data_IF_909914300226
#
_entry.id   IF_909914300226
#
_cell.length_a   1.000
_cell.length_b   1.000
_cell.length_c   1.000
_cell.angle_alpha   90.00
_cell.angle_beta   90.00
_cell.angle_gamma   90.00
#
_symmetry.space_group_name_H-M   'P 1'
#
loop_
_entity.id
_entity.type
_entity.pdbx_description
1 polymer ?
#
# COMPACT_ATOMS: atom_id res chain seq x y z
N UNK A 1 -25.71 -1.72 -30.72
CA UNK A 1 -26.11 -1.22 -29.39
C UNK A 1 -25.74 -0.25 -28.93
N UNK A 2 -26.29 0.64 -27.80
CA UNK A 2 -26.58 1.82 -27.71
C UNK A 2 -24.96 1.66 -26.85
N UNK A 3 -23.88 2.38 -26.50
CA UNK A 3 -23.21 2.58 -25.52
C UNK A 3 -23.76 3.26 -24.72
N UNK A 4 -23.86 2.58 -23.27
CA UNK A 4 -23.92 2.85 -21.96
C UNK A 4 -22.89 3.52 -21.47
N UNK A 5 -23.09 5.14 -21.31
CA UNK A 5 -22.28 5.92 -20.26
C UNK A 5 -22.15 5.48 -19.00
N UNK A 6 -20.73 5.11 -18.60
CA UNK A 6 -20.85 5.08 -16.97
C UNK A 6 -21.46 6.46 -16.15
N UNK A 7 -21.42 6.79 -15.57
CA UNK A 7 -21.14 8.04 -14.54
C UNK A 7 -19.85 8.86 -14.35
N UNK A 8 -19.77 9.98 -14.96
CA UNK A 8 -18.49 10.12 -14.62
C UNK A 8 -18.07 10.84 -12.99
N UNK A 9 -17.02 9.45 -12.43
CA UNK A 9 -17.04 9.44 -11.47
C UNK A 9 -16.19 11.20 -10.67
N UNK A 10 -15.96 11.88 -11.27
CA UNK A 10 -15.54 13.20 -10.95
C UNK A 10 -16.37 14.16 -10.12
N UNK A 11 -18.07 13.82 -9.99
CA UNK A 11 -19.26 14.92 -9.21
C UNK A 11 -18.79 15.20 -7.70
N UNK A 12 -18.46 14.10 -7.02
CA UNK A 12 -18.14 14.42 -5.52
C UNK A 12 -17.55 15.73 -4.97
N UNK A 13 -17.79 17.04 -5.04
CA UNK A 13 -17.77 18.01 -5.09
C UNK A 13 -17.63 18.63 -3.40
N UNK A 14 -16.81 19.15 -2.88
CA UNK A 14 -16.46 19.50 -1.38
C UNK A 14 -17.54 20.22 -0.73
N UNK A 15 -18.83 19.43 -0.26
CA UNK A 15 -19.65 20.39 0.26
C UNK A 15 -20.20 19.36 1.52
N UNK A 16 -20.65 19.53 2.49
CA UNK A 16 -21.47 18.51 3.29
C UNK A 16 -22.41 18.37 3.64
N UNK A 17 -22.77 18.00 2.30
CA UNK A 17 -24.68 17.23 1.93
C UNK A 17 -24.49 15.99 1.30
N UNK A 18 -24.61 14.93 2.30
CA UNK A 18 -25.22 13.51 1.70
C UNK A 18 -23.66 12.82 1.07
N UNK A 19 -22.84 12.09 2.35
CA UNK A 19 -22.12 10.70 1.93
C UNK A 19 -23.32 10.02 2.21
N UNK A 20 -22.93 8.99 0.80
CA UNK A 20 -23.63 8.05 0.55
C UNK A 20 -23.79 6.79 1.73
N UNK A 21 -24.89 6.50 2.34
CA UNK A 21 -25.19 5.93 3.69
C UNK A 21 -24.99 4.54 2.98
N UNK A 22 -23.77 3.85 3.62
CA UNK A 22 -23.64 2.34 3.46
C UNK A 22 -24.57 1.29 3.59
N UNK A 23 -25.18 1.57 4.72
CA UNK A 23 -26.22 0.83 4.99
C UNK A 23 -27.28 0.98 4.10
N UNK A 24 -27.90 2.20 3.72
CA UNK A 24 -28.89 2.40 2.52
C UNK A 24 -28.30 1.79 0.76
N UNK A 25 -27.35 2.05 0.81
CA UNK A 25 -26.44 1.03 -0.38
C UNK A 25 -26.90 -0.47 -0.52
N UNK A 26 -26.82 -0.63 0.83
CA UNK A 26 -26.46 -2.51 0.75
C UNK A 26 -27.87 -3.18 0.85
N UNK A 27 -29.07 -1.96 1.15
CA UNK A 27 -30.57 -2.22 1.13
C UNK A 27 -31.22 -2.76 -0.26
N UNK A 28 -30.74 -2.07 -0.82
CA UNK A 28 -30.75 -2.36 -2.47
C UNK A 28 -29.84 -3.12 -3.42
N UNK A 29 -29.24 -3.97 -2.61
CA UNK A 29 -27.96 -4.63 -3.43
C UNK A 29 -28.83 -5.85 -2.96
N UNK A 30 -28.46 -6.83 -4.53
CA UNK A 30 -28.80 -7.87 -5.08
C UNK A 30 -27.70 -8.76 -5.64
N UNK A 31 -27.61 -9.78 -5.92
CA UNK A 31 -27.05 -10.85 -6.77
C UNK A 31 -25.35 -10.94 -6.20
N UNK A 32 -25.14 -11.01 -4.73
CA UNK A 32 -24.38 -11.40 -3.77
C UNK A 32 -23.76 -12.16 -3.79
N UNK A 33 -22.49 -12.70 -3.95
CA UNK A 33 -21.73 -13.94 -4.19
C UNK A 33 -20.06 -13.83 -3.54
N UNK A 34 -19.44 -14.34 -2.71
CA UNK A 34 -18.29 -14.44 -1.93
C UNK A 34 -17.06 -14.70 -2.98
N UNK A 35 -16.28 -13.87 -3.15
CA UNK A 35 -15.18 -13.81 -3.73
C UNK A 35 -13.90 -14.88 -2.73
N UNK A 36 -14.23 -16.17 -3.30
CA UNK A 36 -13.17 -17.19 -2.58
C UNK A 36 -11.85 -17.02 -2.56
N UNK A 37 -11.78 -17.03 -4.51
CA UNK A 37 -10.58 -17.02 -5.10
C UNK A 37 -9.50 -15.47 -4.75
N UNK A 38 -10.20 -14.75 -4.08
CA UNK A 38 -9.69 -13.44 -4.36
C UNK A 38 -8.41 -13.20 -3.78
N UNK A 39 -7.20 -13.05 -3.83
CA UNK A 39 -5.90 -13.35 -3.28
C UNK A 39 -5.78 -12.15 -2.17
N UNK A 40 -6.83 -11.92 -1.62
CA UNK A 40 -6.55 -11.20 -0.20
C UNK A 40 -5.52 -12.28 1.02
N UNK A 41 -4.61 -11.87 1.04
CA UNK A 41 -3.53 -12.45 1.92
C UNK A 41 -3.71 -11.81 3.48
N UNK A 42 -4.67 -10.99 4.15
CA UNK A 42 -5.26 -10.21 4.98
C UNK A 42 -5.61 -11.07 5.84
N UNK A 43 -6.87 -11.52 5.78
CA UNK A 43 -7.82 -12.13 5.93
C UNK A 43 -9.08 -11.28 5.70
N UNK A 44 -9.21 -10.58 5.07
CA UNK A 44 -10.15 -9.55 4.81
C UNK A 44 -11.20 -10.27 3.80
N UNK A 45 -12.72 -10.25 3.97
CA UNK A 45 -13.42 -11.31 3.12
C UNK A 45 -14.41 -9.77 2.25
N UNK A 46 -14.12 -10.61 0.76
CA UNK A 46 -14.61 -9.92 -0.44
C UNK A 46 -15.96 -10.43 -1.15
N UNK A 47 -17.01 -9.72 -1.30
CA UNK A 47 -18.29 -9.62 -1.86
C UNK A 47 -18.65 -9.04 -2.92
N UNK A 48 -18.59 -9.65 -4.13
CA UNK A 48 -19.22 -9.03 -5.35
C UNK A 48 -20.70 -8.88 -5.12
N UNK A 49 -21.21 -7.60 -5.41
CA UNK A 49 -22.83 -7.36 -5.29
C UNK A 49 -23.05 -6.58 -6.65
N UNK A 50 -24.31 -6.40 -6.99
CA UNK A 50 -25.03 -5.13 -7.44
C UNK A 50 -26.12 -4.59 -7.05
N UNK A 51 -25.74 -3.09 -7.46
CA UNK A 51 -26.48 -1.92 -6.51
C UNK A 51 -27.33 -1.53 -8.21
N UNK A 52 -28.56 -1.04 -8.24
CA UNK A 52 -28.74 -0.31 -9.25
C UNK A 52 -28.16 -0.84 -10.54
N UNK A 53 -28.21 -1.89 -11.07
CA UNK A 53 -27.83 -2.53 -12.04
C UNK A 53 -26.23 -2.04 -12.26
N UNK A 54 -25.65 -1.52 -11.27
CA UNK A 54 -24.06 -1.61 -11.15
C UNK A 54 -23.07 -2.45 -10.50
N UNK A 55 -22.13 -3.49 -10.72
CA UNK A 55 -21.09 -4.05 -10.18
C UNK A 55 -20.63 -3.17 -9.02
N UNK A 56 -20.33 -3.82 -7.77
CA UNK A 56 -19.80 -3.16 -6.72
C UNK A 56 -18.48 -4.67 -6.34
N UNK A 57 -17.80 -3.99 -5.15
CA UNK A 57 -17.19 -5.34 -4.61
C UNK A 57 -17.21 -4.56 -2.92
N UNK A 58 -17.43 -5.38 -1.91
CA UNK A 58 -17.70 -5.08 -0.72
C UNK A 58 -16.83 -6.01 0.02
N UNK A 59 -15.43 -5.14 0.55
CA UNK A 59 -14.61 -5.36 1.74
C UNK A 59 -14.99 -5.36 2.81
N UNK A 60 -14.78 -6.59 3.64
CA UNK A 60 -15.29 -6.29 4.96
C UNK A 60 -13.55 -6.60 5.92
N UNK A 61 -13.41 -6.01 6.85
CA UNK A 61 -12.83 -5.93 7.63
C UNK A 61 -12.73 -6.30 8.93
N UNK A 62 -11.83 -7.46 9.83
CA UNK A 62 -12.43 -7.58 10.94
C UNK A 62 -11.28 -7.96 12.10
N UNK A 63 -10.85 -6.57 12.95
CA UNK A 63 -9.72 -7.52 13.66
C UNK A 63 -9.20 -8.54 14.17
N UNK A 64 -10.24 -9.65 14.42
CA UNK A 64 -10.20 -10.65 14.62
C UNK A 64 -9.34 -11.95 13.52
N UNK A 65 -10.08 -11.42 12.40
CA UNK A 65 -9.50 -12.25 10.97
C UNK A 65 -8.55 -11.11 10.38
N UNK A 66 -8.09 -10.46 10.63
CA UNK A 66 -7.38 -9.22 9.47
C UNK A 66 -5.68 -8.95 10.24
N UNK A 67 -4.88 -9.93 10.14
CA UNK A 67 -3.73 -9.32 10.35
C UNK A 67 -2.91 -7.72 10.40
N UNK A 68 -3.54 -7.29 9.08
CA UNK A 68 -2.42 -5.71 8.64
C UNK A 68 -3.36 -5.30 9.61
N UNK A 69 -5.20 -5.19 10.06
CA UNK A 69 -5.20 -4.20 10.86
C UNK A 69 -4.50 -4.48 12.03
N UNK A 70 -4.09 -5.21 13.07
CA UNK A 70 -3.93 -5.37 13.84
C UNK A 70 -2.40 -5.09 13.84
N UNK A 71 -1.37 -5.45 12.69
CA UNK A 71 -0.12 -4.93 12.92
C UNK A 71 -0.17 -3.21 12.55
N UNK A 72 -1.07 -2.70 11.59
CA UNK A 72 -0.75 -1.33 11.70
C UNK A 72 -1.78 -0.48 12.87
N UNK A 73 -2.04 -1.16 13.84
CA UNK A 73 -3.24 -0.08 14.85
C UNK A 73 -3.89 0.34 14.00
N UNK A 74 -4.57 -0.11 12.87
CA UNK A 74 -5.55 1.69 12.57
C UNK A 74 -7.18 0.80 12.81
N UNK A 75 -7.30 0.86 13.97
CA UNK A 75 -8.42 -0.28 14.80
C UNK A 75 -9.42 0.15 13.92
N UNK A 76 -9.84 1.31 13.72
CA UNK A 76 -10.84 1.48 12.58
C UNK A 76 -11.36 1.66 10.89
N UNK A 77 -10.10 1.04 10.81
CA UNK A 77 -9.51 0.82 9.23
C UNK A 77 -8.98 2.26 8.78
N UNK A 78 -8.03 2.19 7.84
CA UNK A 78 -7.32 3.46 6.99
C UNK A 78 -8.26 3.93 6.11
N UNK A 79 -9.11 2.82 5.16
CA UNK A 79 -9.93 3.49 4.46
C UNK A 79 -10.57 4.84 5.22
N UNK A 80 -11.45 4.02 6.52
CA UNK A 80 -12.31 4.80 7.08
C UNK A 80 -11.87 6.20 7.51
N UNK A 81 -10.60 6.27 7.94
CA UNK A 81 -9.83 7.54 8.44
C UNK A 81 -9.25 8.38 6.88
N UNK A 82 -9.26 7.87 5.86
CA UNK A 82 -8.76 8.74 5.23
C UNK A 82 -10.18 9.19 4.35
N UNK A 83 -11.63 8.91 4.31
CA UNK A 83 -12.61 8.80 4.06
C UNK A 83 -13.02 9.80 4.75
N UNK A 84 -13.07 9.90 6.05
CA UNK A 84 -13.62 10.65 7.23
C UNK A 84 -12.79 11.97 7.16
N UNK A 85 -11.83 12.28 6.67
CA UNK A 85 -10.93 13.68 6.64
C UNK A 85 -10.97 13.89 5.33
N UNK A 86 -11.64 13.49 4.08
CA UNK A 86 -11.73 13.85 2.68
C UNK A 86 -10.59 13.82 2.08
N UNK A 87 -9.43 12.85 2.84
CA UNK A 87 -8.63 12.61 1.46
C UNK A 87 -8.56 12.59 0.30
N UNK A 88 -9.36 11.19 0.20
CA UNK A 88 -9.91 10.23 -1.21
C UNK A 88 -10.16 11.56 -2.18
N UNK A 89 -11.52 12.37 -1.67
CA UNK A 89 -11.71 13.37 -2.23
C UNK A 89 -10.63 14.64 -2.88
N UNK A 90 -9.54 14.14 -2.71
CA UNK A 90 -8.26 15.13 -2.93
C UNK A 90 -7.12 14.45 -3.55
N UNK A 91 -7.28 13.56 -3.48
CA UNK A 91 -6.38 12.62 -4.75
C UNK A 91 -6.57 13.36 -6.40
N UNK A 92 -5.60 13.37 -7.02
CA UNK A 92 -5.07 13.97 -8.23
C UNK A 92 -6.39 13.39 -9.21
N UNK A 93 -6.16 13.73 -10.45
CA UNK A 93 -7.53 13.50 -11.39
C UNK A 93 -6.52 12.20 -11.83
N UNK A 94 -5.84 12.06 -12.22
CA UNK A 94 -4.94 10.82 -12.72
C UNK A 94 -5.04 9.40 -11.96
N UNK A 95 -5.33 9.65 -10.23
CA UNK A 95 -5.29 8.36 -9.33
C UNK A 95 -6.85 8.49 -9.72
N UNK A 96 -7.78 6.92 -10.27
CA UNK A 96 -8.85 6.42 -10.05
C UNK A 96 -9.25 5.37 -8.85
N UNK A 97 -9.62 5.84 -7.39
CA UNK A 97 -9.85 5.25 -6.58
C UNK A 97 -11.08 4.86 -6.65
N UNK A 98 -11.73 3.62 -6.23
CA UNK A 98 -13.22 2.97 -6.60
C UNK A 98 -13.97 3.62 -5.63
N UNK A 99 -13.37 3.61 -4.14
CA UNK A 99 -14.40 3.58 -2.89
C UNK A 99 -15.26 4.75 -3.01
N UNK A 100 -16.41 3.95 -2.83
CA UNK A 100 -18.20 4.81 -2.89
C UNK A 100 -18.33 4.91 -1.56
N UNK A 101 -18.22 4.05 -0.10
CA UNK A 101 -19.18 4.38 0.89
C UNK A 101 -17.67 3.49 2.22
N UNK A 102 -17.94 3.72 3.27
CA UNK A 102 -17.07 3.53 3.93
C UNK A 102 -18.12 3.63 5.30
N UNK A 103 -18.31 2.14 6.47
CA UNK A 103 -18.12 2.76 7.30
C UNK A 103 -17.80 1.88 8.09
N UNK A 104 -17.41 2.11 9.87
CA UNK A 104 -17.12 1.29 10.80
C UNK A 104 -18.00 0.67 11.52
N UNK A 105 -18.15 -0.47 12.05
CA UNK A 105 -19.05 -1.56 12.21
C UNK A 105 -18.50 -1.48 14.21
N UNK A 106 -19.44 -1.53 14.65
CA UNK A 106 -18.97 -1.78 16.46
C UNK A 106 -19.26 -2.72 16.85
N UNK A 107 -18.44 -3.57 18.28
CA UNK A 107 -18.59 -4.53 18.23
C UNK A 107 -19.90 -5.28 18.85
N UNK A 108 -20.10 -6.61 18.20
CA UNK A 108 -21.70 -6.92 18.08
C UNK A 108 -21.39 -8.63 18.64
N UNK A 109 -22.37 -9.61 18.63
CA UNK A 109 -22.03 -10.70 19.39
C UNK A 109 -21.35 -11.90 17.98
N UNK A 110 -21.83 -11.41 16.85
CA UNK A 110 -20.76 -11.98 15.70
C UNK A 110 -19.68 -11.62 15.57
N UNK A 111 -19.08 -10.10 16.09
CA UNK A 111 -18.22 -9.43 15.76
C UNK A 111 -17.06 -8.75 17.10
N UNK A 112 -16.87 -9.38 18.13
CA UNK A 112 -16.68 -8.93 19.26
C UNK A 112 -15.40 -7.74 18.85
N UNK A 113 -15.04 -7.51 17.98
CA UNK A 113 -13.76 -6.55 17.89
C UNK A 113 -14.13 -5.33 16.90
N UNK A 114 -15.36 -5.42 16.32
CA UNK A 114 -15.78 -4.72 15.10
C UNK A 114 -15.45 -4.88 14.26
N UNK A 115 -15.13 -4.00 13.33
CA UNK A 115 -14.48 -3.67 11.96
C UNK A 115 -15.10 -2.85 11.00
N UNK A 116 -14.50 -2.76 10.10
CA UNK A 116 -14.72 -1.94 8.93
C UNK A 116 -15.09 -2.62 7.79
N UNK A 117 -16.13 -1.58 6.82
CA UNK A 117 -16.59 -2.42 5.65
C UNK A 117 -16.46 -1.11 4.61
N UNK A 118 -16.14 -2.05 3.45
CA UNK A 118 -15.40 -0.37 2.39
C UNK A 118 -16.39 -1.15 1.09
N UNK A 119 -16.89 0.10 0.57
CA UNK A 119 -17.94 -0.60 -0.58
C UNK A 119 -17.01 0.09 -1.83
N UNK A 120 -16.83 -0.43 -3.20
CA UNK A 120 -16.11 0.16 -4.04
C UNK A 120 -17.08 -0.27 -5.21
N UNK A 121 -16.23 0.16 -6.35
CA UNK A 121 -16.78 -0.41 -7.70
C UNK A 121 -15.91 -1.62 -7.97
N UNK A 122 -16.56 -2.18 -8.89
CA UNK A 122 -15.83 -3.20 -9.24
C UNK A 122 -15.22 -3.02 -10.32
N UNK A 123 -14.25 -3.00 -10.29
CA UNK A 123 -12.92 -2.65 -11.44
C UNK A 123 -11.92 -3.80 -11.95
N UNK A 124 -12.37 -4.80 -11.39
CA UNK A 124 -11.75 -5.93 -11.64
C UNK A 124 -10.63 -6.12 -12.92
N UNK A 125 -11.42 -5.46 -13.90
CA UNK A 125 -11.59 -6.16 -15.76
C UNK A 125 -10.10 -4.65 -15.94
N UNK A 126 -9.67 -3.73 -14.98
CA UNK A 126 -8.88 -2.54 -14.97
C UNK A 126 -7.51 -2.98 -14.79
N UNK A 127 -7.84 -4.07 -13.63
CA UNK A 127 -6.36 -4.54 -12.90
C UNK A 127 -5.48 -5.25 -13.93
N UNK A 128 -3.84 -4.86 -13.43
CA UNK A 128 -2.81 -5.49 -13.58
C UNK A 128 -3.52 -7.48 -13.51
N UNK A 129 -3.18 -8.17 -14.54
CA UNK A 129 -3.18 -9.34 -14.33
C UNK A 129 -2.61 -9.95 -14.44
N UNK A 130 -2.82 -11.20 -12.85
CA UNK A 130 -2.06 -11.84 -12.29
C UNK A 130 -1.61 -12.73 -12.72
N UNK A 131 -0.11 -12.42 -13.55
CA UNK A 131 1.13 -13.27 -14.10
C UNK A 131 2.41 -13.15 -14.01
N UNK A 132 2.98 -13.81 -14.26
CA UNK A 132 4.71 -13.26 -14.04
C UNK A 132 5.14 -13.25 -14.76
N UNK A 133 5.03 -12.34 -15.79
CA UNK A 133 4.90 -11.57 -17.12
C UNK A 133 5.42 -10.35 -16.65
N UNK A 134 6.51 -9.88 -16.94
CA UNK A 134 6.65 -7.97 -17.05
C UNK A 134 5.50 -7.49 -17.35
N UNK A 135 5.16 -6.81 -16.86
CA UNK A 135 4.22 -5.45 -17.13
C UNK A 135 4.53 -4.58 -18.34
N UNK A 136 3.63 -4.06 -18.97
CA UNK A 136 4.22 -3.20 -20.34
C UNK A 136 4.68 -2.07 -19.91
N UNK A 137 5.81 -1.66 -20.63
CA UNK A 137 6.98 -0.73 -19.92
C UNK A 137 6.11 0.77 -20.12
N UNK A 138 5.12 1.14 -20.84
CA UNK A 138 4.17 2.14 -20.69
C UNK A 138 3.45 2.38 -19.54
N UNK A 139 2.49 1.33 -19.67
CA UNK A 139 2.11 0.97 -18.01
C UNK A 139 2.88 1.37 -17.08
N UNK A 140 3.68 0.66 -16.85
CA UNK A 140 4.89 0.96 -15.81
C UNK A 140 5.27 2.62 -15.70
N UNK A 141 5.76 3.13 -16.56
CA UNK A 141 5.94 4.72 -16.51
C UNK A 141 4.77 5.38 -16.31
N UNK A 142 3.75 4.75 -16.67
CA UNK A 142 2.38 5.65 -15.96
C UNK A 142 2.08 5.45 -14.50
N UNK A 143 2.25 4.08 -13.95
CA UNK A 143 2.17 4.04 -12.56
C UNK A 143 3.53 5.06 -11.80
N UNK A 144 4.73 5.06 -12.23
CA UNK A 144 5.61 6.15 -11.81
C UNK A 144 5.39 7.47 -11.70
N UNK A 145 4.74 7.88 -13.15
CA UNK A 145 4.22 9.14 -13.40
C UNK A 145 3.02 9.74 -11.88
N UNK A 146 1.98 9.05 -11.92
CA UNK A 146 0.80 8.77 -10.93
C UNK A 146 1.35 8.68 -9.75
N UNK A 147 2.30 7.92 -9.24
CA UNK A 147 2.86 8.16 -8.01
C UNK A 147 3.32 9.14 -7.66
N UNK A 148 4.48 9.85 -8.60
CA UNK A 148 4.71 11.38 -8.49
C UNK A 148 3.90 12.70 -8.58
N UNK A 149 2.29 12.47 -8.71
CA UNK A 149 1.74 13.24 -8.77
C UNK A 149 0.93 13.27 -7.37
N UNK A 150 0.60 11.35 -7.40
CA UNK A 150 0.09 11.62 -5.97
C UNK A 150 0.99 12.45 -4.97
N UNK A 151 2.15 12.02 -5.01
CA UNK A 151 3.27 12.94 -3.98
C UNK A 151 3.43 14.40 -4.12
N UNK A 152 3.64 14.97 -5.34
CA UNK A 152 3.35 16.02 -5.65
C UNK A 152 2.09 16.86 -4.80
N UNK A 153 0.48 16.18 -5.24
CA UNK A 153 -0.38 17.11 -4.87
C UNK A 153 -0.62 16.90 -2.86
N UNK A 154 0.10 16.26 -2.12
CA UNK A 154 -0.20 16.29 -0.98
C UNK A 154 1.34 16.72 -0.33
N UNK A 155 2.27 17.23 -1.42
CA UNK A 155 3.41 17.71 -0.95
C UNK A 155 3.57 18.39 0.37
N UNK A 156 4.64 18.06 1.28
CA UNK A 156 4.88 19.11 2.67
C UNK A 156 3.85 18.84 3.26
N UNK A 157 2.31 18.04 2.98
CA UNK A 157 1.32 17.64 4.02
C UNK A 157 1.78 17.69 5.75
N UNK A 158 0.37 18.26 6.27
CA UNK A 158 0.42 18.23 7.88
C UNK A 158 0.26 16.77 8.63
N UNK A 159 -0.29 16.82 9.94
CA UNK A 159 -0.77 15.75 10.44
C UNK A 159 -1.92 15.15 10.24
N UNK A 160 -2.71 16.03 9.33
CA UNK A 160 -4.02 15.27 8.83
C UNK A 160 -3.80 14.26 7.84
N UNK A 161 -2.64 13.93 7.40
CA UNK A 161 -2.21 12.97 6.25
C UNK A 161 -1.60 11.53 7.42
N UNK A 162 -1.44 11.88 8.62
CA UNK A 162 -0.51 10.80 9.28
C UNK A 162 -2.29 9.83 9.96
N UNK A 163 -2.37 8.91 8.93
CA UNK A 163 -2.91 7.69 9.02
C UNK A 163 -2.55 6.66 10.26
N UNK A 164 -1.51 5.78 9.12
CA UNK A 164 -1.20 5.14 9.86
C UNK A 164 0.34 5.35 10.23
N UNK A 165 0.76 5.30 11.38
CA UNK A 165 1.77 5.75 11.52
C UNK A 165 3.05 5.89 10.97
N UNK A 166 4.12 5.80 10.62
CA UNK A 166 5.47 5.50 9.54
C UNK A 166 6.03 4.46 10.83
N UNK A 167 5.93 4.29 11.77
CA UNK A 167 6.55 3.27 13.01
C UNK A 167 5.85 1.74 12.48
N UNK A 168 4.27 2.01 12.56
CA UNK A 168 3.86 0.72 12.43
C UNK A 168 4.05 0.36 10.94
N UNK A 169 4.07 1.00 10.00
CA UNK A 169 4.09 0.54 8.55
C UNK A 169 5.63 -0.25 8.82
N UNK A 170 6.49 0.27 9.40
CA UNK A 170 8.12 -0.56 9.05
C UNK A 170 7.65 -1.64 10.10
N UNK A 171 6.95 -1.88 11.19
CA UNK A 171 6.68 -3.28 11.81
C UNK A 171 5.45 -3.94 11.26
N UNK A 172 5.24 -3.85 10.44
CA UNK A 172 3.67 -4.63 9.97
C UNK A 172 4.61 -6.23 9.77
N UNK A 173 5.99 -6.30 8.80
CA UNK A 173 6.42 -7.33 8.91
C UNK A 173 7.63 -7.75 9.24
N UNK A 174 7.32 -6.91 11.14
CA UNK A 174 9.11 -7.38 11.68
C UNK A 174 8.46 -8.65 12.18
N UNK A 175 9.95 -9.00 12.61
CA UNK A 175 9.55 -10.17 13.66
C UNK A 175 8.46 -10.38 14.51
N UNK A 176 8.54 -8.95 15.43
CA UNK A 176 7.29 -9.35 16.24
C UNK A 176 6.43 -9.53 16.18
N UNK A 177 5.70 -8.98 14.79
CA UNK A 177 4.29 -9.05 14.31
C UNK A 177 4.47 -10.15 13.94
N UNK A 178 5.23 -11.28 13.41
CA UNK A 178 5.19 -12.27 12.78
C UNK A 178 4.55 -13.18 14.19
N UNK A 179 5.69 -13.02 15.39
CA UNK A 179 5.89 -14.01 16.90
C UNK A 179 4.04 -13.51 17.37
N UNK A 180 3.64 -12.13 17.16
CA UNK A 180 2.41 -11.79 17.86
C UNK A 180 1.39 -12.98 17.05
N UNK A 181 1.06 -12.90 15.97
CA UNK A 181 0.46 -13.64 14.91
C UNK A 181 0.81 -15.45 15.35
N UNK A 182 1.76 -15.59 15.41
CA UNK A 182 2.01 -16.94 15.87
C UNK A 182 1.40 -17.27 16.69
N UNK A 183 1.44 -16.46 18.36
CA UNK A 183 0.84 -16.50 19.87
C UNK A 183 -0.65 -16.46 19.33
N UNK A 184 -1.33 -15.73 18.73
CA UNK A 184 -2.79 -15.34 18.64
C UNK A 184 -2.86 -16.98 17.88
N UNK A 185 -2.31 -18.17 17.03
CA UNK A 185 -2.81 -19.29 16.18
C UNK A 185 -2.90 -18.76 14.85
N UNK A 186 -2.27 -17.76 14.14
CA UNK A 186 -2.76 -17.06 13.33
C UNK A 186 -2.27 -18.26 12.13
N UNK A 187 -3.25 -18.65 10.93
CA UNK A 187 -2.60 -19.34 9.66
C UNK A 187 -2.25 -18.79 8.50
N UNK A 188 -2.52 -17.08 8.73
CA UNK A 188 -1.99 -16.73 7.47
C UNK A 188 -0.75 -17.23 7.17
N UNK A 189 -0.96 -16.82 5.82
CA UNK A 189 0.69 -17.21 4.88
C UNK A 189 1.80 -16.43 5.23
N UNK A 190 1.41 -15.22 5.20
CA UNK A 190 2.39 -13.79 5.05
C UNK A 190 2.88 -13.98 6.42
N UNK A 191 2.62 -14.07 7.60
CA UNK A 191 3.50 -13.89 9.22
C UNK A 191 4.07 -15.38 9.31
N UNK A 192 3.64 -16.45 8.58
CA UNK A 192 4.13 -17.69 8.36
C UNK A 192 5.92 -17.64 8.00
N UNK A 193 5.42 -16.62 6.62
CA UNK A 193 6.86 -16.50 5.98
C UNK A 193 7.46 -15.66 6.71
N UNK A 194 7.60 -14.57 7.57
CA UNK A 194 8.11 -14.04 7.82
C UNK A 194 9.20 -14.59 8.42
N UNK A 195 7.96 -15.28 9.69
CA UNK A 195 8.67 -16.53 10.71
C UNK A 195 10.34 -17.54 9.99
N UNK A 196 9.98 -17.67 8.97
CA UNK A 196 10.91 -18.03 8.49
C UNK A 196 12.32 -17.40 7.68
N UNK A 197 11.65 -16.23 6.99
CA UNK A 197 12.48 -15.46 6.55
C UNK A 197 13.38 -14.66 7.15
N UNK A 198 13.16 -14.13 8.25
CA UNK A 198 14.30 -13.65 9.28
C UNK A 198 15.10 -14.54 9.18
N UNK A 199 15.29 -15.30 10.11
CA UNK A 199 16.48 -16.07 10.66
C UNK A 199 17.17 -16.94 8.86
N UNK A 200 16.68 -16.85 8.03
CA UNK A 200 17.34 -17.16 7.02
C UNK A 200 17.79 -16.16 6.31
N UNK A 201 17.87 -14.66 6.55
CA UNK A 201 18.50 -13.77 6.23
C UNK A 201 19.54 -13.32 6.86
N UNK A 202 19.89 -13.53 8.15
CA UNK A 202 21.07 -13.97 8.85
C UNK A 202 21.66 -14.78 8.19
N UNK A 203 21.43 -15.63 7.70
CA UNK A 203 21.98 -17.20 7.11
C UNK A 203 22.63 -16.55 6.17
N UNK A 204 22.07 -16.07 4.83
CA UNK A 204 22.65 -16.01 3.83
C UNK A 204 22.64 -14.61 3.41
N UNK A 205 22.68 -13.67 3.98
CA UNK A 205 23.43 -11.81 4.11
C UNK A 205 23.27 -11.42 5.53
N UNK A 206 24.17 -11.87 5.93
CA UNK A 206 24.71 -11.47 7.54
C UNK A 206 25.08 -10.12 7.58
N UNK A 207 25.52 -9.50 6.61
CA UNK A 207 26.35 -8.11 6.17
C UNK A 207 24.80 -7.03 6.12
N UNK A 208 23.47 -7.38 5.41
CA UNK A 208 22.37 -6.98 5.47
C UNK A 208 21.77 -6.78 6.88
N UNK A 209 21.73 -8.17 7.26
CA UNK A 209 20.87 -8.71 8.77
C UNK A 209 21.53 -8.13 9.58
N UNK A 210 22.92 -7.65 9.73
CA UNK A 210 23.49 -6.65 10.91
C UNK A 210 23.05 -5.66 11.14
N UNK A 211 22.50 -4.45 9.57
CA UNK A 211 21.67 -3.17 10.05
C UNK A 211 20.49 -3.15 9.95
N UNK A 212 19.52 -4.57 9.43
CA UNK A 212 18.32 -4.44 9.08
C UNK A 212 17.66 -5.16 10.76
N UNK A 213 18.44 -6.05 11.08
CA UNK A 213 17.18 -6.97 11.85
C UNK A 213 17.38 -5.76 13.50
N UNK A 214 17.88 -4.99 13.76
CA UNK A 214 18.24 -4.04 14.81
C UNK A 214 16.92 -2.95 14.50
N UNK A 215 16.64 -2.36 13.36
CA UNK A 215 15.82 -1.52 12.49
C UNK A 215 14.42 -2.14 12.15
N UNK A 216 14.15 -3.83 12.26
CA UNK A 216 13.07 -4.18 11.95
C UNK A 216 12.22 -4.61 13.55
N UNK A 217 13.63 -4.89 14.03
CA UNK A 217 12.23 -4.61 15.81
C UNK A 217 12.72 -3.07 16.38
N UNK A 218 13.27 -1.99 16.06
CA UNK A 218 12.82 -0.50 16.61
C UNK A 218 13.45 0.37 15.29
N UNK A 219 12.26 0.67 14.48
CA UNK A 219 12.47 1.59 13.56
C UNK A 219 13.08 2.56 13.68
N UNK A 220 12.72 2.90 15.11
CA UNK A 220 12.95 4.25 15.40
C UNK A 220 14.39 5.36 14.50
N UNK A 221 15.60 4.46 14.72
CA UNK A 221 16.62 5.37 14.06
C UNK A 221 16.24 6.09 12.90
N UNK A 222 15.86 4.76 12.06
CA UNK A 222 15.04 5.22 10.58
C UNK A 222 14.33 6.32 10.07
N UNK A 223 13.03 5.38 11.26
CA UNK A 223 12.12 7.11 11.08
C UNK A 223 12.06 8.87 11.62
N UNK A 224 13.40 8.80 12.81
CA UNK A 224 13.94 9.70 12.39
C UNK A 224 14.89 10.66 11.54
N UNK A 225 15.44 9.49 10.97
CA UNK A 225 16.01 10.03 9.90
C UNK A 225 15.66 10.63 8.97
N UNK A 226 14.28 9.90 8.56
CA UNK A 226 13.43 9.97 7.39
C UNK A 226 12.43 11.15 7.60
N UNK A 227 12.70 11.67 8.88
CA UNK A 227 11.33 12.92 8.98
C UNK A 227 12.10 14.08 9.31
N UNK A 228 13.74 14.16 8.97
CA UNK A 228 14.66 15.32 8.61
C UNK A 228 14.51 15.51 6.98
N UNK A 229 13.38 14.84 6.15
CA UNK A 229 13.20 15.18 4.85
C UNK A 229 11.96 15.36 4.28
N UNK A 230 11.81 15.85 3.00
CA UNK A 230 10.25 16.10 3.07
C UNK A 230 9.71 15.22 2.88
N UNK A 231 8.35 14.97 3.26
CA UNK A 231 6.96 13.90 3.56
C UNK A 231 5.68 14.46 2.97
N UNK A 232 4.75 13.16 2.62
CA UNK A 232 3.82 13.39 1.66
C UNK A 232 2.63 12.55 2.05
N UNK A 233 1.72 12.34 1.28
CA UNK A 233 0.60 11.18 1.50
C UNK A 233 1.20 10.34 0.67
N UNK A 234 1.53 8.78 1.36
CA UNK A 234 2.04 7.71 0.92
C UNK A 234 1.25 6.86 0.94
N UNK A 235 1.19 5.98 -0.15
CA UNK A 235 0.15 5.03 0.04
C UNK A 235 0.59 3.71 0.79
N UNK A 236 1.88 3.59 0.77
CA UNK A 236 2.58 2.26 1.43
C UNK A 236 2.10 1.01 1.36
N UNK A 237 1.72 0.40 -0.12
CA UNK A 237 1.21 -1.16 -0.51
C UNK A 237 1.00 -0.64 -2.12
N UNK A 238 2.17 0.03 -2.75
CA UNK A 238 1.52 0.73 -4.37
C UNK A 238 2.04 -0.99 -4.51
N UNK A 239 1.61 -1.91 -4.75
CA UNK A 239 2.22 -3.22 -5.80
C UNK A 239 0.94 -3.61 -6.44
N UNK A 240 1.76 -4.39 -8.35
CA UNK A 240 1.01 -4.71 -8.85
C UNK A 240 -0.65 -5.11 -8.66
N UNK A 241 -0.84 -6.23 -8.07
CA UNK A 241 -1.95 -6.75 -7.73
C UNK A 241 -3.08 -5.57 -6.95
N UNK A 242 -2.45 -4.35 -6.66
CA UNK A 242 -3.20 -2.97 -6.29
C UNK A 242 -3.67 -2.23 -7.24
N UNK A 243 -2.85 -2.29 -8.27
CA UNK A 243 -2.89 -1.47 -9.61
C UNK A 243 -3.84 -1.77 -10.67
N UNK A 244 -4.50 -0.79 -11.23
CA UNK A 244 -4.53 -1.02 -12.79
C UNK A 244 -4.39 0.12 -13.82
N UNK A 245 -5.03 -0.19 -14.98
CA UNK A 245 -5.63 0.96 -15.99
C UNK A 245 -6.70 1.73 -16.34
N UNK A 246 -7.83 2.24 -16.28
CA UNK A 246 -8.54 2.54 -16.43
C UNK A 246 -8.66 2.86 -17.59
N UNK A 247 -10.28 3.05 -18.87
CA UNK A 247 -10.39 3.58 -20.06
C UNK A 247 -9.76 5.09 -20.16
N UNK A 248 -9.61 5.65 -19.30
CA UNK A 248 -9.16 7.03 -19.42
C UNK A 248 -7.81 6.99 -19.17
N UNK A 249 -6.72 5.82 -19.06
CA UNK A 249 -5.42 6.13 -18.99
C UNK A 249 -5.16 6.38 -17.29
N UNK A 250 -5.71 6.42 -16.55
CA UNK A 250 -6.10 7.18 -15.12
C UNK A 250 -5.41 5.66 -14.26
N UNK A 251 -4.25 5.99 -13.25
CA UNK A 251 -4.20 4.34 -12.40
C UNK A 251 -5.18 4.29 -11.58
N UNK A 252 -5.92 2.96 -11.66
CA UNK A 252 -6.69 2.55 -10.61
C UNK A 252 -6.18 2.28 -9.40
N UNK A 253 -6.36 2.88 -7.94
CA UNK A 253 -4.87 2.64 -6.71
C UNK A 253 -6.03 2.01 -5.93
N UNK A 254 -6.19 0.64 -5.48
CA UNK A 254 -6.59 -0.54 -4.46
C UNK A 254 -6.02 -0.25 -3.07
N UNK A 255 -6.73 -0.65 -1.97
CA UNK A 255 -5.82 -1.27 -0.71
C UNK A 255 -5.65 -0.61 -0.08
N UNK A 256 -6.47 1.09 0.23
CA UNK A 256 -5.66 1.89 1.36
C UNK A 256 -5.84 1.66 2.67
N UNK A 257 -4.99 0.63 3.14
CA UNK A 257 -5.05 0.34 4.36
C UNK A 257 -3.93 0.38 5.34
N UNK A 258 -2.38 1.05 4.47
CA UNK A 258 -1.44 1.84 5.22
C UNK A 258 -0.90 3.13 5.12
N UNK A 259 -1.87 3.81 4.46
CA UNK A 259 -1.50 5.11 3.92
C UNK A 259 -1.26 6.07 5.04
N UNK A 260 -0.34 7.31 5.00
CA UNK A 260 0.13 8.37 6.28
C UNK A 260 0.97 8.95 5.57
N UNK A 261 1.16 9.67 6.55
CA UNK A 261 2.01 10.93 6.45
C UNK A 261 3.82 10.31 6.56
N UNK A 262 4.68 10.35 5.04
CA UNK A 262 5.68 9.31 5.18
C UNK A 262 6.83 10.11 3.91
N UNK A 263 7.93 9.24 3.63
CA UNK A 263 8.65 10.02 2.72
C UNK A 263 8.33 9.73 1.43
N UNK A 264 8.03 10.39 0.70
CA UNK A 264 7.88 9.94 -0.81
C UNK A 264 8.32 8.68 -1.55
N UNK A 265 9.41 8.44 -1.47
CA UNK A 265 10.37 7.72 -1.86
C UNK A 265 10.29 6.18 -1.16
N UNK A 266 9.10 6.26 -0.12
CA UNK A 266 8.96 4.74 0.36
C UNK A 266 8.16 3.95 0.10
N UNK A 267 7.17 4.95 -1.43
CA UNK A 267 6.46 4.32 -1.99
C UNK A 267 7.25 3.92 -3.11
N UNK A 268 8.00 4.08 -3.50
CA UNK A 268 8.77 4.09 -4.54
C UNK A 268 9.86 2.76 -4.70
N UNK A 269 10.49 2.49 -2.89
CA UNK A 269 10.84 1.82 -2.73
C UNK A 269 10.35 0.28 -2.39
N UNK A 270 9.02 0.30 -1.92
CA UNK A 270 8.08 -0.73 -1.81
C UNK A 270 7.75 -1.07 -3.05
N UNK A 271 7.53 -0.13 -3.96
CA UNK A 271 7.34 -0.82 -5.44
C UNK A 271 8.00 -1.06 -6.11
N UNK A 272 9.77 -1.38 -6.22
CA UNK A 272 10.54 -1.72 -6.61
C UNK A 272 10.91 -3.35 -5.39
N UNK A 273 10.66 -3.26 -4.68
CA UNK A 273 10.91 -4.21 -4.24
C UNK A 273 10.06 -5.40 -4.31
N UNK A 274 8.70 -5.41 -3.48
CA UNK A 274 7.23 -6.01 -3.93
C UNK A 274 7.26 -6.60 -5.49
N UNK A 275 7.10 -5.73 -6.60
CA UNK A 275 7.10 -5.92 -7.85
C UNK A 275 8.33 -6.71 -8.49
N UNK A 276 9.70 -6.80 -7.89
CA UNK A 276 11.31 -6.64 -8.71
C UNK A 276 10.67 -7.30 -10.10
N UNK A 277 10.35 -8.91 -10.14
CA UNK A 277 10.38 -9.62 -10.96
C UNK A 277 9.70 -9.28 -12.29
N UNK A 278 8.77 -8.59 -12.10
CA UNK A 278 7.64 -7.84 -13.35
C UNK A 278 7.68 -6.85 -13.72
N UNK A 279 8.85 -5.97 -12.76
CA UNK A 279 9.32 -4.52 -14.24
C UNK A 279 10.17 -4.60 -15.05
N UNK A 280 9.66 -4.05 -15.80
CA UNK A 280 10.39 -3.89 -17.44
C UNK A 280 11.68 -3.26 -17.75
N UNK A 281 11.88 -2.83 -16.79
CA UNK A 281 13.53 -2.38 -16.61
C UNK A 281 13.74 -2.24 -15.66
N UNK A 282 14.99 -1.74 -15.43
CA UNK A 282 16.17 -1.74 -13.83
C UNK A 282 15.61 -0.81 -13.08
N UNK A 283 16.22 -1.15 -11.80
CA UNK A 283 15.85 -0.38 -10.30
C UNK A 283 16.05 1.00 -10.61
N UNK A 284 17.25 1.11 -10.99
CA UNK A 284 18.27 2.86 -11.33
C UNK A 284 17.23 3.18 -12.41
N UNK A 285 17.03 2.86 -13.71
CA UNK A 285 16.07 3.56 -14.90
C UNK A 285 14.59 3.46 -14.00
N UNK A 286 13.68 2.99 -13.32
CA UNK A 286 12.93 3.61 -12.30
C UNK A 286 12.65 4.89 -11.60
N UNK A 287 14.04 4.31 -11.13
CA UNK A 287 14.13 5.30 -10.14
C UNK A 287 14.46 7.13 -10.54
N UNK A 288 14.99 6.97 -11.71
CA UNK A 288 15.33 8.33 -12.88
C UNK A 288 13.78 8.59 -13.18
N UNK A 289 13.35 7.53 -13.90
CA UNK A 289 11.76 8.04 -14.60
C UNK A 289 10.91 8.59 -13.37
N UNK A 290 10.74 8.12 -12.21
CA UNK A 290 10.11 8.56 -10.96
C UNK A 290 10.59 10.38 -10.60
N UNK A 291 12.15 10.10 -10.39
CA UNK A 291 12.94 11.72 -10.34
C UNK A 291 12.24 12.68 -11.26
N UNK A 292 12.52 12.19 -12.57
CA UNK A 292 12.31 13.00 -13.47
C UNK A 292 10.49 13.63 -13.38
N UNK A 293 9.17 12.69 -13.11
CA UNK A 293 8.28 12.82 -13.48
C UNK A 293 7.86 13.37 -11.77
N UNK A 294 8.58 13.36 -10.78
CA UNK A 294 8.41 14.47 -9.71
C UNK A 294 8.70 15.63 -10.00
N UNK A 295 9.89 16.37 -10.86
CA UNK A 295 10.46 17.42 -11.12
C UNK A 295 9.18 18.02 -12.12
N UNK A 296 8.54 17.00 -13.21
CA UNK A 296 7.72 17.38 -13.89
C UNK A 296 6.65 18.08 -13.33
N UNK A 297 6.51 17.38 -11.93
CA UNK A 297 4.84 17.58 -11.10
C UNK A 297 5.59 19.25 -10.15
N UNK A 298 6.66 19.61 -10.68
CA UNK A 298 6.84 20.76 -9.91
C UNK A 298 7.82 20.77 -8.60
N UNK A 299 8.31 19.87 -8.13
CA UNK A 299 9.07 19.30 -6.91
C UNK A 299 10.05 19.49 -7.65
N UNK A 300 11.30 20.10 -6.47
CA UNK A 300 12.41 20.17 -7.29
C UNK A 300 13.94 19.07 -5.83
N UNK A 301 14.33 17.95 -6.65
CA UNK A 301 14.45 17.18 -6.14
C UNK A 301 15.86 17.20 -5.93
N UNK A 302 16.92 18.51 -6.37
CA UNK A 302 18.42 18.62 -4.97
C UNK A 302 18.21 18.78 -3.97
N UNK A 303 19.36 18.32 -3.07
CA UNK A 303 19.63 18.41 -2.13
C UNK A 303 19.02 17.28 -1.07
N UNK A 304 17.74 16.64 -1.30
CA UNK A 304 17.17 16.04 -0.05
C UNK A 304 16.87 13.95 -1.40
N UNK A 305 17.24 14.12 -2.39
CA UNK A 305 16.36 12.95 -2.93
C UNK A 305 17.48 11.78 -2.92
N UNK A 306 18.69 11.91 -2.61
CA UNK A 306 19.50 10.89 -2.95
C UNK A 306 19.83 9.94 -1.38
N UNK A 307 19.96 11.04 -0.43
CA UNK A 307 19.78 10.94 0.94
C UNK A 307 18.75 10.22 1.59
N UNK A 308 17.15 10.54 0.84
CA UNK A 308 15.63 9.77 1.17
C UNK A 308 15.93 8.61 0.62
N UNK A 309 16.36 8.70 -0.83
CA UNK A 309 16.19 7.47 -1.39
C UNK A 309 17.35 6.17 -0.89
N UNK A 310 18.52 6.89 -0.48
CA UNK A 310 19.25 5.40 0.09
C UNK A 310 18.38 5.05 1.74
N UNK A 311 17.88 6.03 2.55
CA UNK A 311 16.75 5.84 3.81
C UNK A 311 15.51 4.75 3.56
N UNK A 312 15.26 5.25 2.70
CA UNK A 312 14.05 4.59 1.87
C UNK A 312 14.07 3.00 1.13
N UNK A 313 15.30 2.98 0.37
CA UNK A 313 15.76 1.73 0.30
C UNK A 313 16.35 0.75 0.91
N UNK A 314 17.11 0.99 2.39
CA UNK A 314 17.06 0.80 3.70
C UNK A 314 15.89 0.51 4.17
N UNK A 315 14.86 0.81 4.43
CA UNK A 315 13.20 0.68 4.63
C UNK A 315 12.71 -0.39 3.91
N UNK A 316 13.48 -0.55 2.72
CA UNK A 316 12.83 -1.56 1.73
C UNK A 316 13.05 -2.91 2.58
N UNK A 317 14.51 -2.78 2.46
CA UNK A 317 14.48 -4.04 3.29
C UNK A 317 14.25 -4.30 4.52
N UNK A 318 14.56 -3.54 5.93
CA UNK A 318 13.57 -3.53 6.89
C UNK A 318 12.19 -4.56 6.55
N UNK A 319 11.40 -3.67 5.68
CA UNK A 319 9.88 -4.61 5.69
C UNK A 319 9.88 -5.78 4.46
N UNK A 320 10.92 -6.36 3.32
CA UNK A 320 10.77 -7.16 2.68
C UNK A 320 12.25 -7.75 2.58
N UNK A 321 13.30 -7.86 3.67
CA UNK A 321 14.62 -8.57 3.93
C UNK A 321 14.64 -10.41 4.22
N UNK A 322 13.23 -10.31 4.56
CA UNK A 322 12.78 -11.86 4.69
C UNK A 322 12.35 -12.41 3.68
N UNK A 323 11.68 -11.69 2.73
CA UNK A 323 11.20 -12.74 1.56
C UNK A 323 12.11 -12.73 0.73
N UNK A 324 13.22 -11.82 -0.15
CA UNK A 324 14.56 -11.60 -0.59
C UNK A 324 15.27 -12.69 -0.24
N UNK A 325 15.30 -13.30 1.09
CA UNK A 325 16.31 -14.27 1.46
C UNK A 325 15.28 -15.72 1.51
N UNK A 326 14.56 -15.83 1.59
CA UNK A 326 13.56 -17.08 1.10
C UNK A 326 13.97 -17.46 -0.60
N UNK A 327 14.34 -16.68 -1.26
CA UNK A 327 15.05 -17.09 -2.84
C UNK A 327 16.04 -17.76 -2.46
N UNK A 328 16.83 -17.26 -1.67
CA UNK A 328 18.45 -17.50 -0.93
C UNK A 328 19.35 -16.26 -1.31
N UNK A 329 20.56 -16.26 -1.99
CA UNK A 329 21.50 -15.23 -2.05
C UNK A 329 21.48 -15.20 -3.54
N UNK A 330 20.31 -14.59 -4.39
CA UNK A 330 21.16 -14.25 -5.32
C UNK A 330 21.05 -13.06 -5.98
N UNK A 331 21.08 -12.19 -7.09
CA UNK A 331 21.12 -11.03 -7.45
C UNK A 331 20.49 -10.26 -6.80
N UNK A 332 19.07 -10.49 -6.86
CA UNK A 332 18.53 -9.28 -6.14
C UNK A 332 18.56 -9.14 -4.55
N UNK A 333 18.71 -10.16 -3.73
CA UNK A 333 18.97 -10.05 -2.56
C UNK A 333 20.27 -9.41 -2.10
N UNK A 334 21.73 -9.38 -3.39
CA UNK A 334 22.89 -8.69 -3.06
C UNK A 334 22.64 -7.59 -3.63
N UNK A 335 21.76 -6.81 -4.37
CA UNK A 335 21.71 -5.15 -4.93
C UNK A 335 20.97 -5.01 -3.60
N UNK A 336 19.86 -5.37 -3.06
CA UNK A 336 19.64 -4.73 -1.89
C UNK A 336 20.41 -4.91 -0.80
N UNK A 337 21.34 -5.65 -0.33
CA UNK A 337 21.99 -6.02 0.91
C UNK A 337 23.13 -4.31 0.50
N UNK A 338 23.88 -4.63 -0.70
CA UNK A 338 24.69 -3.15 -0.85
C UNK A 338 23.82 -1.87 -0.39
N UNK A 339 22.77 -1.65 -0.69
CA UNK A 339 21.79 -0.67 -0.45
C UNK A 339 21.75 -0.48 1.14
N UNK A 340 21.14 -1.62 1.69
CA UNK A 340 21.15 -1.34 3.19
C UNK A 340 22.59 -1.22 3.83
N UNK A 341 23.56 -1.83 3.54
CA UNK A 341 24.78 -1.72 3.94
C UNK A 341 25.19 -0.03 3.74
N UNK A 342 24.83 0.27 2.71
CA UNK A 342 25.47 2.04 2.01
C UNK A 342 25.01 2.83 3.00
N UNK A 343 23.10 2.54 3.24
CA UNK A 343 23.01 3.69 4.35
C UNK A 343 22.62 3.31 5.55
N UNK A 344 22.92 2.48 6.27
CA UNK A 344 23.86 2.46 7.54
C UNK A 344 24.33 3.75 8.31
N UNK A 345 25.08 4.19 7.34
CA UNK A 345 26.53 5.57 7.86
C UNK A 345 24.83 6.59 7.99
N UNK A 346 23.92 6.86 7.04
CA UNK A 346 23.23 7.89 7.54
C UNK A 346 22.03 7.84 8.26
N UNK A 347 21.75 6.66 9.47
CA UNK A 347 21.43 6.76 10.35
C UNK A 347 21.70 7.25 11.91
N UNK A 348 22.87 8.10 11.46
CA UNK A 348 23.89 8.47 12.91
C UNK A 348 23.52 9.96 13.08
#
# INVERSE_FOLDING_TARGET
MPERRIPDVTGYGSGGAGRPDLAGLLRSATGRAVLDDAPGVSGARLERLVIDGQPYVLKRLDLADDWTMRASGCLRGAAFELWQRGILARLPGCINQPIVAVAVEPPSAGRPSGGCTVLMHDVARWLVPATDEPIPAGQHATFLRHMAALHAAFWNGGAELDVVPVTHRYLELSPWMAEAEATLGSLHLIPRLVVEGWPRLAAVAPAAARVVLPLARDPGPLVTALAGTPQTLVHSNWKLDNLGTDDQGRTVLLDWEQPGLGAPLSDLAWYLAINCRRLPQSKEASIEAYRAALEECGVSTGGWFGRQLALCLLGAVVQFGWEKALSGYDDELRWWEEQAVRAAALLV
#
